data_IF_376524012666
#
_entry.id   IF_376524012666
#
_cell.length_a   1.000
_cell.length_b   1.000
_cell.length_c   1.000
_cell.angle_alpha   90.00
_cell.angle_beta   90.00
_cell.angle_gamma   90.00
#
_symmetry.space_group_name_H-M   'P 1'
#
loop_
_entity.id
_entity.type
_entity.pdbx_description
1 polymer ?
#
# COMPACT_ATOMS: atom_id res chain seq x y z
N UNK A 1 -11.18 11.38 21.43
CA UNK A 1 -10.83 10.33 21.52
C UNK A 1 -11.06 10.05 19.62
N UNK A 2 -11.23 11.38 19.17
CA UNK A 2 -12.05 10.72 17.23
C UNK A 2 -10.89 10.73 16.18
N UNK A 3 -9.59 11.31 16.48
CA UNK A 3 -8.55 11.70 15.67
C UNK A 3 -7.97 9.82 15.53
N UNK A 4 -7.94 9.52 16.15
CA UNK A 4 -7.53 8.06 16.13
C UNK A 4 -8.14 6.93 15.36
N UNK A 5 -9.50 6.80 15.56
CA UNK A 5 -10.17 6.64 14.51
C UNK A 5 -10.31 7.09 12.76
N UNK A 6 -9.62 7.90 12.71
CA UNK A 6 -9.89 8.62 11.65
C UNK A 6 -8.31 8.19 10.80
N UNK A 7 -7.97 8.14 11.77
CA UNK A 7 -6.28 7.60 11.29
C UNK A 7 -6.16 6.28 10.94
N UNK A 8 -6.85 5.31 11.65
CA UNK A 8 -7.13 4.26 11.33
C UNK A 8 -7.96 3.36 10.11
N UNK A 9 -8.77 4.17 9.89
CA UNK A 9 -9.70 4.69 8.57
C UNK A 9 -8.67 4.77 7.27
N UNK A 10 -8.03 6.13 7.25
CA UNK A 10 -7.11 6.49 6.62
C UNK A 10 -6.36 4.93 5.92
N UNK A 11 -5.51 5.07 6.81
CA UNK A 11 -4.08 4.00 6.77
C UNK A 11 -4.70 2.58 6.12
N UNK A 12 -6.00 2.14 6.56
CA UNK A 12 -6.20 0.79 5.71
C UNK A 12 -7.26 1.17 4.40
N UNK A 13 -7.59 2.43 4.32
CA UNK A 13 -7.56 2.83 2.97
C UNK A 13 -6.40 2.84 1.62
N UNK A 14 -5.26 3.55 2.01
CA UNK A 14 -4.28 3.44 2.10
C UNK A 14 -3.66 2.24 1.44
N UNK A 15 -3.49 1.41 2.49
CA UNK A 15 -3.43 -0.17 1.93
C UNK A 15 -3.97 -0.91 1.20
N UNK A 16 -5.39 -0.53 1.43
CA UNK A 16 -6.37 -1.18 -0.08
C UNK A 16 -5.49 -0.18 -1.74
N UNK A 17 -5.65 0.52 -1.86
CA UNK A 17 -5.13 1.71 -2.97
C UNK A 17 -3.78 1.24 -3.45
N UNK A 18 -3.08 0.69 -2.22
CA UNK A 18 -1.41 0.37 -2.60
C UNK A 18 -1.36 -0.58 -3.04
N UNK A 19 -2.28 -2.17 -2.25
CA UNK A 19 -2.58 -3.03 -3.17
C UNK A 19 -2.96 -3.15 -4.70
N UNK A 20 -4.06 -2.02 -4.90
CA UNK A 20 -4.99 -2.28 -6.45
C UNK A 20 -3.83 -1.99 -6.92
N UNK A 21 -2.97 -0.47 -6.94
CA UNK A 21 -1.63 -0.22 -7.79
C UNK A 21 -0.90 -1.50 -8.42
N UNK A 22 -0.30 -2.24 -6.89
CA UNK A 22 0.27 -3.27 -6.92
C UNK A 22 -0.27 -4.44 -8.20
N UNK A 23 -1.31 -4.81 -8.29
CA UNK A 23 -1.97 -5.48 -8.63
C UNK A 23 -2.19 -5.43 -10.26
N UNK A 24 -2.65 -4.10 -10.59
CA UNK A 24 -2.10 -3.21 -11.72
C UNK A 24 -0.69 -3.06 -12.33
N UNK A 25 -0.07 -3.26 -11.70
CA UNK A 25 1.77 -3.92 -11.97
C UNK A 25 2.14 -5.08 -12.23
N UNK A 26 1.17 -5.99 -11.81
CA UNK A 26 1.09 -7.49 -12.25
C UNK A 26 2.24 -8.07 -10.83
N UNK A 27 2.53 -7.26 -9.77
CA UNK A 27 2.73 -7.68 -8.20
C UNK A 27 1.40 -8.41 -7.72
N UNK A 28 1.74 -8.69 -6.95
CA UNK A 28 1.12 -9.38 -5.49
C UNK A 28 0.01 -8.36 -4.72
N UNK A 29 -0.93 -8.00 -4.84
CA UNK A 29 -1.42 -7.10 -4.21
C UNK A 29 -1.66 -7.59 -2.33
N UNK A 30 -2.07 -9.09 -2.09
CA UNK A 30 -1.98 -8.76 -1.14
C UNK A 30 -0.82 -8.63 -0.19
N UNK A 31 0.79 -9.06 -0.92
CA UNK A 31 2.12 -8.59 -0.36
C UNK A 31 2.17 -7.27 0.36
N UNK A 32 1.77 -6.53 -0.96
CA UNK A 32 2.00 -5.14 -0.72
C UNK A 32 0.63 -4.39 0.18
N UNK A 33 -0.60 -4.86 0.33
CA UNK A 33 -1.38 -4.93 1.12
C UNK A 33 -0.58 -4.87 2.79
N UNK A 34 -0.60 -6.01 3.17
CA UNK A 34 0.44 -6.04 4.51
C UNK A 34 1.16 -5.44 4.55
N UNK A 35 2.11 -5.08 3.46
CA UNK A 35 3.29 -3.79 3.24
C UNK A 35 2.67 -2.63 3.64
N UNK A 36 1.95 -2.48 3.18
CA UNK A 36 1.33 -0.69 3.92
C UNK A 36 0.34 -1.05 4.93
N UNK A 37 0.11 -2.15 6.08
CA UNK A 37 -0.49 -1.88 6.74
C UNK A 37 0.84 -1.95 7.95
N UNK A 38 1.88 -2.47 7.58
CA UNK A 38 2.87 -1.88 8.27
C UNK A 38 3.44 -0.55 8.33
N UNK A 39 3.97 -0.41 7.03
CA UNK A 39 4.97 0.77 6.53
C UNK A 39 4.70 1.53 5.80
N UNK A 40 3.09 1.91 6.09
CA UNK A 40 2.24 3.05 5.20
C UNK A 40 2.45 3.35 4.15
N UNK A 41 2.75 5.12 4.37
CA UNK A 41 2.95 5.41 2.72
C UNK A 41 4.28 5.14 2.31
N UNK A 42 4.97 4.75 3.65
CA UNK A 42 6.35 4.32 2.99
C UNK A 42 6.61 3.16 2.23
N UNK A 43 4.97 2.14 2.10
CA UNK A 43 5.11 1.05 1.36
C UNK A 43 4.99 1.79 -0.10
N UNK A 44 3.78 2.75 -0.39
CA UNK A 44 3.84 3.74 -1.41
C UNK A 44 4.86 4.04 -2.02
N UNK A 45 5.74 4.85 -1.45
CA UNK A 45 6.83 4.91 -1.93
C UNK A 45 7.48 4.30 -2.50
N UNK A 46 7.80 2.59 -1.81
CA UNK A 46 8.60 1.99 -2.49
C UNK A 46 7.54 1.23 -3.73
N UNK A 47 6.31 1.41 -3.68
CA UNK A 47 5.88 1.08 -4.77
C UNK A 47 5.86 1.25 -5.82
N UNK A 48 5.37 2.74 -5.72
CA UNK A 48 6.02 3.77 -7.15
C UNK A 48 7.47 3.31 -7.44
N UNK A 49 8.26 3.67 -6.91
CA UNK A 49 9.95 3.42 -7.33
C UNK A 49 10.06 2.40 -7.76
N UNK A 50 9.42 1.16 -7.26
CA UNK A 50 9.82 -0.02 -8.17
C UNK A 50 9.44 -0.39 -9.24
N UNK A 51 10.18 -0.36 -10.11
CA UNK A 51 9.47 -0.43 -11.52
C UNK A 51 9.75 -2.30 -12.02
N UNK A 52 9.01 -2.57 -12.68
CA UNK A 52 8.74 -4.46 -12.73
C UNK A 52 10.07 -4.91 -13.72
N UNK A 53 10.84 -5.48 -12.79
CA UNK A 53 12.08 -5.58 -13.75
C UNK A 53 12.08 -6.34 -14.95
N UNK A 54 12.65 -5.91 -16.22
CA UNK A 54 12.50 -6.07 -17.26
C UNK A 54 13.16 -7.49 -17.48
N UNK A 55 12.24 -8.76 -17.64
CA UNK A 55 13.18 -10.16 -17.91
C UNK A 55 13.23 -9.85 -19.21
#
# INVERSE_FOLDING_TARGET
>A
MEQASEYGVGWGTLALLNAGIAQGKNRSGLNWFLLSLLLGPIATFILVLLEKPVS
#
